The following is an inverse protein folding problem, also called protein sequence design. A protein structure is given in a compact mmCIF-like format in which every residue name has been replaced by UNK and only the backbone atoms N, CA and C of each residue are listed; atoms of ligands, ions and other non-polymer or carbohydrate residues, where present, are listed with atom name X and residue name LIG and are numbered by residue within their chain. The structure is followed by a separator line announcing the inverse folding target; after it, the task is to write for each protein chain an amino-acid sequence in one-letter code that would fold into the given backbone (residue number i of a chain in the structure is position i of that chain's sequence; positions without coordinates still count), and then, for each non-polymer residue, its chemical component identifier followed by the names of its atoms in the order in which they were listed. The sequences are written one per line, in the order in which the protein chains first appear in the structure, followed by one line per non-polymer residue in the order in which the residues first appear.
data_IF_610731019152
#
_entry.id   IF_610731019152
#
_cell.length_a   1.000
_cell.length_b   1.000
_cell.length_c   1.000
_cell.angle_alpha   90.00
_cell.angle_beta   90.00
_cell.angle_gamma   90.00
#
_symmetry.space_group_name_H-M   'P 1'
#
loop_
_entity.id
_entity.type
_entity.pdbx_description
1 polymer ?
#
# COMPACT_ATOMS: atom_id res chain seq x y z
N UNK A 1 -33.25 -92.30 1.48
CA UNK A 1 -32.17 -91.47 2.43
C UNK A 1 -32.22 -90.26 1.44
N UNK A 2 -32.83 -88.90 1.59
CA UNK A 2 -31.86 -87.75 1.53
C UNK A 2 -31.72 -86.85 2.17
N UNK A 3 -30.32 -86.22 2.20
CA UNK A 3 -29.16 -85.27 3.13
C UNK A 3 -30.27 -83.96 3.13
N UNK A 4 -30.70 -82.96 4.23
CA UNK A 4 -30.88 -81.94 3.68
C UNK A 4 -29.58 -80.94 3.71
N UNK A 5 -29.22 -80.01 2.50
CA UNK A 5 -28.57 -78.90 2.68
C UNK A 5 -28.97 -77.60 3.15
N UNK A 6 -28.07 -76.89 3.55
CA UNK A 6 -27.76 -75.52 4.92
C UNK A 6 -27.95 -74.55 3.61
N UNK A 7 -28.50 -73.74 3.12
CA UNK A 7 -28.17 -72.67 2.55
C UNK A 7 -27.67 -71.78 3.74
N UNK A 8 -26.12 -71.07 3.18
CA UNK A 8 -25.40 -70.38 3.38
C UNK A 8 -26.53 -68.76 3.10
N UNK A 9 -26.64 -67.84 3.94
CA UNK A 9 -27.21 -66.70 3.52
C UNK A 9 -25.59 -65.97 3.78
N UNK A 10 -25.35 -64.93 2.14
CA UNK A 10 -24.07 -64.29 1.93
C UNK A 10 -24.51 -63.15 3.22
N UNK A 11 -23.61 -62.60 3.78
CA UNK A 11 -23.62 -61.44 4.84
C UNK A 11 -22.93 -60.71 3.58
N UNK A 12 -23.27 -59.40 3.42
CA UNK A 12 -22.90 -58.30 2.07
C UNK A 12 -22.79 -57.47 3.35
N UNK A 13 -20.68 -56.91 3.25
CA UNK A 13 -20.98 -55.85 4.26
C UNK A 13 -21.05 -54.43 3.65
N UNK A 14 -22.18 -53.51 4.39
CA UNK A 14 -22.42 -52.60 4.26
C UNK A 14 -20.67 -51.63 3.91
N UNK A 15 -20.64 -51.14 2.43
CA UNK A 15 -19.33 -50.26 1.99
C UNK A 15 -19.79 -48.87 2.39
N UNK A 16 -18.87 -49.10 3.76
CA UNK A 16 -18.51 -47.74 4.16
C UNK A 16 -18.33 -46.65 3.21
N UNK A 17 -19.12 -45.72 2.72
CA UNK A 17 -19.08 -44.45 2.02
C UNK A 17 -18.11 -43.40 2.62
N UNK A 18 -16.54 -43.81 2.49
CA UNK A 18 -15.74 -42.97 2.54
C UNK A 18 -16.30 -40.93 1.43
N UNK A 19 -16.50 -40.42 2.60
CA UNK A 19 -16.96 -38.93 2.23
C UNK A 19 -15.41 -38.82 1.50
N UNK A 20 -15.34 -37.99 0.25
CA UNK A 20 -14.11 -37.32 -0.43
C UNK A 20 -13.45 -36.58 1.50
N UNK A 21 -12.14 -36.65 1.49
CA UNK A 21 -11.77 -35.81 2.48
C UNK A 21 -12.28 -34.14 2.15
N UNK A 22 -12.35 -33.26 2.63
CA UNK A 22 -13.05 -31.88 2.08
C UNK A 22 -11.53 -31.38 1.85
N UNK A 23 -12.00 -30.82 0.59
CA UNK A 23 -11.10 -30.34 -0.39
C UNK A 23 -9.91 -28.87 0.42
N UNK A 24 -8.77 -29.22 0.54
CA UNK A 24 -8.15 -28.23 0.84
C UNK A 24 -8.48 -26.62 -0.09
N UNK A 25 -8.61 -25.85 0.77
CA UNK A 25 -8.76 -23.89 -0.05
C UNK A 25 -7.50 -24.27 -1.30
N UNK A 26 -8.19 -24.51 -2.34
CA UNK A 26 -7.27 -24.44 -3.41
C UNK A 26 -6.45 -23.11 -3.01
N UNK A 27 -5.48 -23.18 -3.46
CA UNK A 27 -4.19 -21.55 -2.99
C UNK A 27 -4.02 -21.27 -4.39
N UNK A 28 -5.09 -20.04 -4.71
CA UNK A 28 -5.36 -19.29 -6.31
C UNK A 28 -3.95 -18.51 -6.62
N UNK A 29 -3.53 -18.33 -7.68
CA UNK A 29 -3.18 -16.81 -8.57
C UNK A 29 -3.03 -16.05 -7.48
N UNK A 30 -3.80 -15.65 -6.92
CA UNK A 30 -4.09 -14.21 -5.98
C UNK A 30 -3.65 -14.40 -5.18
N UNK A 31 -3.89 -15.64 -4.58
CA UNK A 31 -3.32 -16.12 -2.87
C UNK A 31 -1.63 -15.86 -2.96
N UNK A 32 -1.19 -16.13 -4.46
CA UNK A 32 0.41 -16.04 -4.48
C UNK A 32 0.73 -15.02 -4.69
N UNK A 33 0.00 -14.07 -5.21
CA UNK A 33 0.29 -12.58 -5.48
C UNK A 33 0.49 -11.80 -4.19
N UNK A 34 -0.47 -11.76 -3.37
CA UNK A 34 -0.80 -11.12 -2.09
C UNK A 34 -0.02 -11.54 -1.47
N UNK A 35 0.62 -12.55 -1.54
CA UNK A 35 1.53 -13.26 -0.66
C UNK A 35 2.94 -12.72 -0.79
N UNK A 36 3.19 -12.61 -2.20
CA UNK A 36 4.81 -11.96 -2.63
C UNK A 36 4.38 -10.34 -2.00
N UNK A 37 3.82 -9.47 -2.53
CA UNK A 37 2.97 -8.40 -1.85
C UNK A 37 3.64 -8.31 -0.73
N UNK A 38 3.23 -9.06 0.53
CA UNK A 38 3.96 -9.29 1.93
C UNK A 38 4.91 -8.91 1.75
N UNK A 39 5.64 -10.00 1.38
CA UNK A 39 7.34 -10.78 1.17
C UNK A 39 7.57 -9.17 0.50
N UNK A 40 7.63 -8.81 -0.32
CA UNK A 40 8.14 -7.83 -0.88
C UNK A 40 8.20 -6.25 -0.12
N UNK A 41 6.77 -6.34 0.63
CA UNK A 41 6.71 -4.98 1.44
C UNK A 41 7.32 -5.48 2.78
N UNK A 42 7.31 -6.11 3.23
CA UNK A 42 8.13 -6.76 4.73
C UNK A 42 9.91 -5.95 4.11
N UNK A 43 10.45 -6.68 3.51
CA UNK A 43 11.88 -6.46 3.18
C UNK A 43 12.05 -4.99 2.59
N UNK A 44 11.23 -4.35 2.11
CA UNK A 44 11.17 -2.86 2.17
C UNK A 44 11.00 -1.73 2.84
N UNK A 45 10.18 -2.32 4.01
CA UNK A 45 9.53 -1.78 5.09
C UNK A 45 10.64 -1.90 6.27
N UNK A 46 11.28 -3.12 6.86
CA UNK A 46 12.01 -3.14 7.39
C UNK A 46 13.42 -2.71 7.64
N UNK A 47 13.98 -2.63 5.96
CA UNK A 47 15.15 -1.66 5.15
C UNK A 47 14.84 -0.39 5.95
N UNK A 48 13.76 0.63 5.96
CA UNK A 48 13.79 1.78 6.33
C UNK A 48 13.56 1.69 7.29
N UNK A 49 12.64 0.60 8.41
CA UNK A 49 12.43 0.76 9.85
C UNK A 49 13.70 0.81 10.62
N UNK A 50 14.74 -0.51 10.40
CA UNK A 50 16.17 -1.22 10.62
C UNK A 50 17.33 0.39 10.65
N UNK A 51 16.92 1.46 9.55
CA UNK A 51 17.04 3.13 9.62
C UNK A 51 17.28 3.73 10.26
N UNK A 52 17.27 3.77 11.67
CA UNK A 52 17.40 4.03 12.62
C UNK A 52 19.16 5.19 12.52
N UNK A 53 19.43 4.05 12.14
CA UNK A 53 21.03 4.62 11.84
C UNK A 53 21.50 4.88 10.16
N UNK A 54 20.65 5.17 9.16
CA UNK A 54 20.50 5.84 8.13
C UNK A 54 20.41 7.17 8.46
N UNK A 55 21.27 8.10 8.14
CA UNK A 55 21.34 9.44 7.95
C UNK A 55 20.65 10.12 6.99
N UNK A 56 20.85 9.48 5.97
CA UNK A 56 20.05 10.03 4.64
C UNK A 56 18.19 9.87 4.54
N UNK A 57 17.74 10.79 4.64
CA UNK A 57 16.13 10.40 4.28
C UNK A 57 16.16 10.04 2.87
N UNK A 58 14.89 9.29 3.27
CA UNK A 58 13.98 8.37 2.26
C UNK A 58 13.85 9.16 0.85
N UNK A 59 12.96 10.40 1.16
CA UNK A 59 12.90 10.85 0.23
C UNK A 59 13.73 12.13 -0.66
N UNK A 60 15.21 12.35 -0.44
CA UNK A 60 16.25 13.00 -0.77
C UNK A 60 16.28 12.39 -2.26
N UNK A 61 17.14 13.66 -2.87
CA UNK A 61 18.02 13.46 -4.45
C UNK A 61 18.26 12.10 -4.80
N UNK A 62 18.87 11.53 -3.90
CA UNK A 62 19.55 10.34 -4.61
C UNK A 62 19.37 9.05 -4.21
N UNK A 63 17.75 9.28 -3.56
CA UNK A 63 17.17 8.27 -2.97
C UNK A 63 15.58 8.17 -3.29
N UNK A 64 15.38 8.98 -4.40
CA UNK A 64 14.10 8.96 -5.31
C UNK A 64 13.60 7.90 -5.94
N UNK A 65 14.51 7.20 -6.34
CA UNK A 65 13.42 5.26 -6.82
C UNK A 65 13.13 4.75 -5.62
N UNK A 66 14.39 4.71 -4.71
CA UNK A 66 14.04 3.73 -3.73
C UNK A 66 12.47 4.05 -2.67
N UNK A 67 12.30 5.62 -2.60
CA UNK A 67 11.15 6.26 -2.38
C UNK A 67 10.14 5.51 -2.97
N UNK A 68 10.11 6.05 -4.34
CA UNK A 68 8.69 5.14 -5.52
C UNK A 68 8.75 4.14 -5.30
N UNK A 69 9.87 2.61 -5.05
CA UNK A 69 9.84 1.65 -4.43
C UNK A 69 9.31 1.36 -3.51
N UNK A 70 9.17 1.94 -2.22
CA UNK A 70 8.92 1.79 -1.25
C UNK A 70 7.12 2.06 -0.83
N UNK A 71 6.60 2.93 -1.58
CA UNK A 71 5.60 3.61 -1.92
C UNK A 71 4.46 2.66 -2.77
N UNK A 72 5.04 2.03 -3.45
CA UNK A 72 4.38 0.90 -3.99
C UNK A 72 4.26 -0.55 -3.61
N UNK A 73 5.34 -0.46 -2.67
CA UNK A 73 5.45 -1.42 -1.28
C UNK A 73 4.11 -1.15 -0.49
N UNK A 74 4.08 -0.39 -0.11
CA UNK A 74 3.08 -0.11 0.69
C UNK A 74 1.32 0.04 0.17
N UNK A 75 1.76 0.31 -1.44
CA UNK A 75 0.10 0.32 -1.74
C UNK A 75 -0.11 -1.37 -2.39
N UNK A 76 0.80 -2.20 -2.43
CA UNK A 76 1.18 -3.33 -2.90
C UNK A 76 0.43 -4.24 -1.27
N UNK A 77 0.91 -3.53 -0.17
CA UNK A 77 0.30 -4.32 1.16
C UNK A 77 -0.92 -4.14 1.07
N UNK A 78 -1.58 -2.81 1.49
CA UNK A 78 -2.74 -1.69 1.22
C UNK A 78 -3.55 -3.36 0.71
N UNK A 79 -2.98 -3.71 -0.85
CA UNK A 79 -3.94 -4.48 -1.66
C UNK A 79 -4.29 -5.73 -1.11
N UNK A 80 -2.92 -6.14 -0.83
CA UNK A 80 -3.40 -7.69 0.41
C UNK A 80 -4.00 -7.55 1.24
N UNK A 81 -4.04 -6.60 2.21
CA UNK A 81 -4.32 -6.68 3.14
C UNK A 81 -6.29 -6.40 3.00
N UNK A 82 -6.57 -5.42 1.84
CA UNK A 82 -8.06 -5.77 1.64
C UNK A 82 -8.62 -7.12 1.01
N UNK A 83 -7.28 -7.74 0.31
CA UNK A 83 -7.85 -9.08 -0.18
C UNK A 83 -8.15 -10.13 0.69
N UNK A 84 -7.03 -10.47 2.08
CA UNK A 84 -7.29 -11.00 2.84
C UNK A 84 -8.29 -10.84 3.72
N UNK A 85 -8.53 -9.31 4.36
CA UNK A 85 -9.90 -9.09 4.99
C UNK A 85 -11.05 -9.93 4.73
N UNK A 86 -11.25 -9.88 2.90
CA UNK A 86 -12.61 -10.13 2.79
C UNK A 86 -12.73 -11.96 2.16
N UNK A 87 -11.20 -12.61 2.24
CA UNK A 87 -10.82 -14.12 2.63
C UNK A 87 -10.76 -15.01 3.90
N UNK A 88 -10.01 -14.18 4.75
CA UNK A 88 -9.69 -14.92 6.28
C UNK A 88 -9.26 -13.41 7.02
N UNK A 89 -10.62 -12.94 7.79
CA UNK A 89 -9.85 -11.62 8.77
C UNK A 89 -9.20 -12.36 9.80
N UNK A 90 -9.18 -14.04 10.40
CA UNK A 90 -7.70 -13.74 11.40
C UNK A 90 -6.76 -14.65 10.91
N UNK A 91 -6.60 -14.69 9.90
CA UNK A 91 -4.86 -15.06 8.97
C UNK A 91 -3.67 -14.51 9.39
N UNK A 92 -3.35 -15.23 10.14
CA UNK A 92 -1.83 -14.63 10.44
C UNK A 92 -0.85 -13.69 9.53
N UNK A 93 -1.57 -13.78 8.32
CA UNK A 93 -1.03 -12.79 7.09
C UNK A 93 -1.53 -11.63 7.37
N UNK A 94 -2.86 -11.14 7.82
CA UNK A 94 -3.04 -10.27 8.00
C UNK A 94 -2.70 -9.23 9.32
N UNK A 95 -2.58 -9.89 10.52
CA UNK A 95 -2.07 -9.52 11.28
C UNK A 95 -0.62 -9.36 11.20
N UNK A 96 0.55 -10.32 10.16
CA UNK A 96 1.81 -9.16 9.77
C UNK A 96 1.50 -7.95 9.39
N UNK A 97 0.40 -7.72 8.45
CA UNK A 97 0.64 -7.19 7.52
C UNK A 97 -0.21 -6.13 7.60
N UNK A 98 -0.71 -5.82 8.62
CA UNK A 98 -0.77 -5.00 9.56
C UNK A 98 0.26 -3.91 10.36
N UNK A 99 1.12 -4.93 11.18
CA UNK A 99 2.28 -4.12 11.62
C UNK A 99 3.10 -3.79 10.39
N UNK A 100 3.44 -4.72 9.43
CA UNK A 100 4.02 -3.48 8.33
C UNK A 100 3.37 -2.16 7.89
N UNK A 101 2.28 -2.04 7.61
CA UNK A 101 1.62 -0.81 7.57
C UNK A 101 1.55 0.38 8.60
N UNK A 102 1.41 -0.62 9.87
CA UNK A 102 1.85 0.60 11.08
C UNK A 102 2.97 1.21 10.84
N UNK A 103 4.17 0.28 10.67
CA UNK A 103 5.53 0.55 10.76
C UNK A 103 5.70 1.68 9.57
N UNK A 104 5.15 1.21 8.18
CA UNK A 104 5.53 2.21 6.90
C UNK A 104 4.95 3.56 7.18
N UNK A 105 3.70 3.37 8.09
CA UNK A 105 2.72 5.22 8.06
C UNK A 105 4.10 5.82 8.97
N UNK A 106 4.38 5.32 10.25
CA UNK A 106 5.15 5.66 11.13
C UNK A 106 6.52 6.33 10.11
N UNK A 107 7.34 5.70 9.41
CA UNK A 107 8.23 6.23 8.53
C UNK A 107 7.86 7.00 7.59
N UNK A 108 6.56 7.03 7.07
CA UNK A 108 6.37 8.67 5.88
C UNK A 108 6.07 9.38 6.88
N UNK A 109 4.84 9.53 8.06
CA UNK A 109 4.87 10.79 8.70
C UNK A 109 6.38 11.20 9.49
N UNK A 110 7.27 10.32 9.96
CA UNK A 110 8.58 10.88 9.92
C UNK A 110 9.13 11.64 8.32
N UNK A 111 9.38 11.30 7.29
CA UNK A 111 10.00 11.33 6.11
C UNK A 111 9.16 13.09 5.83
N UNK A 112 7.51 12.65 5.69
CA UNK A 112 7.14 13.79 5.61
C UNK A 112 7.26 15.44 6.30
N UNK A 113 7.15 14.94 7.55
CA UNK A 113 7.87 16.15 9.34
C UNK A 113 9.18 16.51 8.07
N UNK A 114 10.22 15.63 8.42
CA UNK A 114 11.40 16.03 7.57
C UNK A 114 11.45 16.88 6.19
N UNK A 115 10.71 16.77 5.47
CA UNK A 115 10.42 17.67 4.32
C UNK A 115 10.10 18.80 4.32
N UNK A 116 8.96 19.07 5.41
CA UNK A 116 8.23 20.10 5.91
C UNK A 116 9.15 21.01 6.63
N UNK A 117 9.95 20.58 7.46
CA UNK A 117 10.63 21.08 8.55
C UNK A 117 11.97 21.66 8.00
N UNK A 118 12.92 21.21 7.19
CA UNK A 118 14.00 21.70 6.31
C UNK A 118 13.43 22.61 4.86
N UNK A 119 12.04 22.71 4.81
CA UNK A 119 11.47 23.95 4.06
C UNK A 119 10.74 24.77 4.72
N UNK A 120 11.09 25.11 5.98
CA UNK A 120 10.70 26.31 6.93
C UNK A 120 10.85 27.32 6.65
N UNK A 121 11.90 27.86 5.99
CA UNK A 121 12.46 28.88 5.55
C UNK A 121 11.65 29.28 3.92
N UNK A 122 11.36 28.45 3.68
CA UNK A 122 11.01 28.97 2.37
C UNK A 122 8.81 28.98 2.85
N UNK A 123 8.22 28.61 3.79
CA UNK A 123 7.24 28.39 4.39
C UNK A 123 6.68 29.59 5.12
N UNK A 124 8.14 30.52 5.59
CA UNK A 124 7.42 31.86 6.73
C UNK A 124 6.85 32.97 6.00
N UNK A 125 6.07 32.85 6.24
CA UNK A 125 4.65 34.34 6.38
C UNK A 125 5.98 35.91 5.50
N UNK A 126 7.05 35.53 6.61
CA UNK A 126 8.11 36.88 6.70
C UNK A 126 8.82 36.73 5.45
N UNK A 127 9.60 35.64 4.41
CA UNK A 127 9.94 35.22 3.56
C UNK A 127 9.20 35.24 1.94
N UNK A 128 8.00 34.54 2.22
CA UNK A 128 7.19 34.65 0.88
C UNK A 128 6.58 36.09 0.74
N UNK A 129 6.46 37.35 1.41
CA UNK A 129 6.25 38.33 1.43
C UNK A 129 7.23 39.36 0.20
N UNK A 130 8.38 39.14 0.52
CA UNK A 130 8.96 39.84 0.17
C UNK A 130 9.25 39.37 -1.54
N UNK A 131 8.69 38.21 -2.30
CA UNK A 131 9.15 37.53 -3.18
C UNK A 131 7.57 38.47 -4.38
N UNK A 132 6.14 38.55 -3.41
CA UNK A 132 5.17 39.56 -4.18
C UNK A 132 5.68 40.26 -4.26
N UNK A 133 6.06 41.54 -3.98
CA UNK A 133 6.18 43.01 -4.09
C UNK A 133 7.26 43.75 -5.38
N UNK A 134 7.66 42.85 -5.61
CA UNK A 134 8.74 43.35 -6.68
C UNK A 134 7.94 43.41 -7.96
N UNK A 135 6.63 43.45 -8.08
CA UNK A 135 5.60 43.52 -9.54
C UNK A 135 4.29 44.39 -9.29
N UNK A 136 5.15 45.63 -9.48
CA UNK A 136 4.11 46.66 -9.07
C UNK A 136 4.91 47.70 -9.25
N UNK A 137 5.63 48.17 -10.67
CA UNK A 137 5.87 49.03 -10.93
C UNK A 137 5.70 49.82 -12.86
N UNK A 138 4.98 49.08 -13.12
CA UNK A 138 4.81 50.02 -14.85
C UNK A 138 3.31 50.69 -15.12
N UNK A 139 2.39 50.94 -14.08
CA UNK A 139 1.18 51.40 -14.81
C UNK A 139 1.49 52.90 -15.63
N UNK A 140 1.97 53.27 -16.51
CA UNK A 140 2.09 54.62 -17.23
C UNK A 140 0.74 54.67 -17.39
N UNK A 141 0.21 55.69 -16.83
CA UNK A 141 -1.38 56.22 -17.28
C UNK A 141 -0.91 57.66 -17.74
N UNK A 142 -0.93 57.92 -18.79
CA UNK A 142 -1.33 59.75 -19.01
C UNK A 142 -2.82 59.80 -19.65
N UNK A 143 -3.36 60.59 -19.24
CA UNK A 143 -4.41 60.63 -20.00
C UNK A 143 -4.87 61.91 -20.79
N UNK A 144 -5.61 61.69 -21.57
CA UNK A 144 -6.60 62.72 -22.28
C UNK A 144 -6.73 64.22 -23.28
N UNK A 145 -6.65 63.68 -24.34
CA UNK A 145 -7.76 64.83 -24.74
C UNK A 145 -8.10 64.26 -26.70
N UNK A 146 -9.84 64.68 -26.57
CA UNK A 146 -10.29 64.89 -28.20
C UNK A 146 -10.11 65.84 -28.69
N UNK A 147 -10.19 65.20 -30.12
CA UNK A 147 -10.55 66.08 -31.02
C UNK A 147 -11.46 65.02 -32.31
N UNK A 148 -12.28 65.13 -32.12
CA UNK A 148 -13.89 65.00 -33.32
C UNK A 148 -13.14 65.54 -34.50
N UNK A 149 -12.97 64.81 -35.46
CA UNK A 149 -13.47 65.71 -37.02
C UNK A 149 -14.51 64.52 -38.11
N UNK A 150 -15.65 64.51 -38.15
CA UNK A 150 -16.70 63.89 -39.13
C UNK A 150 -16.52 63.54 -40.49
N UNK A 151 -17.56 63.09 -41.14
CA UNK A 151 -16.91 63.24 -42.74
C UNK A 151 -15.93 61.57 -43.46
#
# INVERSE_FOLDING_TARGET
MPRKGMRSIFFQPSTSSKLPPPSSPLRTFSDSLMEENIETAESLITKWDYSKKIITPLFSGNTRLEAKQYLNAVKGLQSAMQYLVTRDSTSNALIKAQFLMQLAMKTLQKEFYQILSSNREYLDPETVSNRSSVDRRSSVSFSDYESEIEI
#
